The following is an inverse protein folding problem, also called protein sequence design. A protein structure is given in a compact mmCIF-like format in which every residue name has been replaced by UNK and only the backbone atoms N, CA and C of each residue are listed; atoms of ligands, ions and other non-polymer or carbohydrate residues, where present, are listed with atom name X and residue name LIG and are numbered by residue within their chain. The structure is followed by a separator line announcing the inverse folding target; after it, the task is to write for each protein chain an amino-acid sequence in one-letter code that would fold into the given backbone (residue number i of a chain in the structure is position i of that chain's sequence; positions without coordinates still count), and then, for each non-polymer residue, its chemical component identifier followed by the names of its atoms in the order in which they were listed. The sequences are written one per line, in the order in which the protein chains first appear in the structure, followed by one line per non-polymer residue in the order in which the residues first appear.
data_IF_109864063152
#
_entry.id   IF_109864063152
#
_cell.length_a   1.000
_cell.length_b   1.000
_cell.length_c   1.000
_cell.angle_alpha   90.00
_cell.angle_beta   90.00
_cell.angle_gamma   90.00
#
_symmetry.space_group_name_H-M   'P 1'
#
loop_
_entity.id
_entity.type
_entity.pdbx_description
1 polymer ?
#
# COMPACT_ATOMS: atom_id res chain seq x y z
N UNK A 1 24.42 -8.65 18.71
CA UNK A 1 24.37 -8.80 17.25
C UNK A 1 23.58 -8.76 16.94
N UNK A 2 22.75 -7.64 16.24
CA UNK A 2 21.76 -7.37 15.60
C UNK A 2 21.09 -7.87 14.40
N UNK A 3 20.31 -8.80 14.92
CA UNK A 3 19.59 -9.09 13.81
C UNK A 3 19.04 -8.62 12.35
N UNK A 4 20.07 -7.98 11.72
CA UNK A 4 19.36 -7.38 10.53
C UNK A 4 18.39 -8.59 9.90
N UNK A 5 17.05 -8.44 10.28
CA UNK A 5 16.35 -9.07 9.33
C UNK A 5 16.37 -8.70 7.93
N UNK A 6 16.49 -9.94 7.25
CA UNK A 6 16.03 -9.89 5.65
C UNK A 6 15.01 -8.76 5.49
N UNK A 7 14.90 -7.92 5.04
CA UNK A 7 13.84 -6.87 5.27
C UNK A 7 12.93 -7.59 3.65
N UNK A 8 11.82 -8.46 3.23
CA UNK A 8 11.01 -8.62 2.65
C UNK A 8 10.27 -7.83 1.65
N UNK A 9 10.48 -7.36 0.60
CA UNK A 9 10.14 -6.40 -0.16
C UNK A 9 9.31 -7.02 -1.36
N UNK A 10 7.63 -7.17 -0.66
CA UNK A 10 6.96 -7.79 -2.08
C UNK A 10 6.11 -6.32 -2.51
N UNK A 11 6.65 -5.89 -3.54
CA UNK A 11 5.78 -4.87 -4.17
C UNK A 11 4.62 -4.96 -5.07
N UNK A 12 3.72 -4.49 -4.83
CA UNK A 12 1.87 -4.69 -5.40
C UNK A 12 1.72 -3.51 -6.21
N UNK A 13 1.34 -3.69 -7.41
CA UNK A 13 0.38 -2.32 -8.05
C UNK A 13 -0.79 -2.61 -7.41
N UNK A 14 -1.19 -1.19 -6.88
CA UNK A 14 -2.71 -1.40 -6.41
C UNK A 14 -3.31 0.22 -6.93
N UNK A 15 -4.11 0.48 -6.90
CA UNK A 15 -5.31 0.83 -7.17
C UNK A 15 -6.44 1.21 -6.08
N UNK A 16 -5.97 2.74 -5.13
CA UNK A 16 -7.00 2.45 -4.05
C UNK A 16 -7.44 3.97 -4.40
N UNK A 17 -9.37 3.45 -3.64
CA UNK A 17 -10.21 4.81 -3.79
C UNK A 17 -10.58 4.71 -2.32
N UNK A 18 -10.87 6.48 -1.82
CA UNK A 18 -10.37 7.02 -0.78
C UNK A 18 -12.20 7.46 -0.23
N UNK A 19 -12.66 7.35 0.33
CA UNK A 19 -14.07 7.96 1.10
C UNK A 19 -14.30 9.30 0.45
N UNK A 20 -13.46 9.90 0.10
CA UNK A 20 -13.60 11.51 -0.22
C UNK A 20 -14.15 11.58 -2.06
N UNK A 21 -13.83 10.14 -2.67
CA UNK A 21 -13.97 10.03 -3.94
C UNK A 21 -12.23 9.99 -4.51
N UNK A 22 -11.57 10.68 -4.08
CA UNK A 22 -9.94 10.18 -4.33
C UNK A 22 -10.06 9.20 -4.69
N UNK A 23 -9.30 9.06 -6.13
CA UNK A 23 -8.33 7.77 -6.53
C UNK A 23 -7.10 8.08 -6.74
N UNK A 24 -6.24 6.62 -6.62
CA UNK A 24 -4.62 6.93 -6.13
C UNK A 24 -4.22 5.42 -6.79
N UNK A 25 -3.52 5.50 -7.34
CA UNK A 25 -2.61 4.24 -8.18
C UNK A 25 -1.21 4.76 -8.08
N UNK A 26 -0.48 3.38 -7.48
CA UNK A 26 0.91 3.29 -7.15
C UNK A 26 1.02 1.72 -6.56
N UNK A 27 2.45 1.51 -6.12
CA UNK A 27 2.94 0.38 -5.71
C UNK A 27 2.64 0.43 -3.85
N UNK A 28 2.36 -0.65 -3.02
CA UNK A 28 2.54 -1.13 -2.15
C UNK A 28 3.35 -2.00 -1.78
N UNK A 29 4.52 -1.85 -0.66
CA UNK A 29 5.07 -3.10 -0.13
C UNK A 29 3.90 -3.89 0.96
N UNK A 30 3.74 -4.98 0.57
CA UNK A 30 2.45 -6.03 1.05
C UNK A 30 3.95 -7.05 2.52
N UNK A 31 4.89 -6.70 2.41
CA UNK A 31 5.26 -7.31 3.19
C UNK A 31 5.44 -8.94 3.19
N UNK A 32 5.79 -9.40 4.31
CA UNK A 32 5.15 -10.91 4.24
C UNK A 32 3.96 -11.13 4.38
N UNK A 33 2.98 -10.55 3.81
CA UNK A 33 1.78 -11.21 3.30
C UNK A 33 1.82 -11.56 1.81
N UNK A 34 1.14 -12.56 1.73
CA UNK A 34 1.07 -13.14 0.59
C UNK A 34 -0.22 -12.49 -0.54
N UNK A 35 -1.23 -11.86 -0.34
CA UNK A 35 -2.18 -11.08 -0.59
C UNK A 35 -2.38 -9.81 -0.18
N UNK A 36 -3.28 -9.16 -0.72
CA UNK A 36 -2.92 -7.59 -0.22
C UNK A 36 -4.34 -7.15 0.26
N UNK A 37 -5.41 -8.34 -0.14
CA UNK A 37 -6.39 -8.08 0.92
C UNK A 37 -5.98 -8.62 2.92
N UNK A 38 -5.05 -9.10 2.70
CA UNK A 38 -5.12 -9.59 3.78
C UNK A 38 -3.94 -8.78 4.89
N UNK A 39 -2.96 -8.27 4.08
CA UNK A 39 -2.28 -6.62 4.29
C UNK A 39 -3.26 -5.89 4.78
N UNK A 40 -4.55 -5.45 4.14
CA UNK A 40 -5.36 -4.45 4.32
C UNK A 40 -6.07 -4.43 5.70
N UNK A 41 -6.57 -5.49 5.27
CA UNK A 41 -7.26 -5.96 6.94
C UNK A 41 -6.60 -6.14 8.15
N UNK A 42 -5.47 -7.21 8.18
CA UNK A 42 -4.90 -7.87 9.28
C UNK A 42 -3.16 -7.04 9.68
N UNK A 43 -3.02 -6.26 8.80
CA UNK A 43 -1.82 -5.46 9.15
C UNK A 43 -1.83 -4.35 10.41
N UNK A 44 -1.79 -3.97 11.67
CA UNK A 44 -1.92 -2.69 12.40
C UNK A 44 -1.73 -1.61 12.35
N UNK A 45 -1.00 -1.31 11.12
CA UNK A 45 -0.58 -0.53 10.37
C UNK A 45 -2.10 0.27 10.26
N UNK A 46 -2.21 1.24 10.54
CA UNK A 46 -3.47 2.78 10.16
C UNK A 46 -3.69 3.11 9.02
N UNK A 47 -1.73 3.32 8.70
CA UNK A 47 -1.56 3.63 7.52
C UNK A 47 -0.78 2.88 6.38
N UNK A 48 -0.79 3.20 5.22
CA UNK A 48 -0.66 2.42 3.60
C UNK A 48 0.78 3.61 3.34
N UNK A 49 1.87 2.99 2.55
CA UNK A 49 2.73 3.87 1.82
C UNK A 49 2.09 3.34 0.84
N UNK A 50 1.70 4.27 -0.34
CA UNK A 50 1.67 4.19 -1.43
C UNK A 50 2.89 5.08 -2.25
N UNK A 51 3.57 4.30 -2.77
CA UNK A 51 4.38 4.88 -3.59
C UNK A 51 3.69 5.30 -5.65
N UNK A 52 3.63 6.53 -5.79
CA UNK A 52 3.23 7.04 -6.99
C UNK A 52 3.65 6.11 -7.81
N UNK A 53 2.96 6.32 -9.40
CA UNK A 53 3.82 6.31 -10.68
C UNK A 53 4.52 6.93 -11.58
N UNK A 54 5.50 6.82 -11.76
CA UNK A 54 6.19 8.25 -12.48
C UNK A 54 5.16 9.24 -13.85
N UNK A 55 5.41 10.26 -13.11
CA UNK A 55 4.19 11.51 -13.79
C UNK A 55 3.10 11.93 -12.91
N UNK A 56 3.05 11.47 -11.54
CA UNK A 56 2.76 12.27 -10.55
C UNK A 56 4.04 13.36 -9.78
N UNK A 57 3.19 14.04 -9.40
CA UNK A 57 4.23 14.98 -8.18
C UNK A 57 3.93 14.82 -7.09
N UNK A 58 3.23 13.76 -6.62
CA UNK A 58 3.73 13.26 -5.06
C UNK A 58 3.97 12.26 -5.45
N UNK A 59 5.41 11.86 -5.06
CA UNK A 59 5.94 10.66 -5.13
C UNK A 59 5.79 9.80 -4.43
N UNK A 60 5.04 10.08 -3.09
CA UNK A 60 4.89 9.12 -1.86
C UNK A 60 3.59 9.50 -1.11
N UNK A 61 2.77 9.00 -0.71
CA UNK A 61 1.98 9.15 0.01
C UNK A 61 1.63 8.29 0.76
N UNK A 62 1.57 9.10 2.08
CA UNK A 62 0.35 8.33 3.37
C UNK A 62 -0.73 8.33 3.08
N UNK A 63 -1.71 7.19 2.83
CA UNK A 63 -2.77 6.76 3.03
C UNK A 63 -3.31 6.04 4.62
N UNK A 64 -4.32 7.13 4.86
CA UNK A 64 -5.04 6.02 6.48
C UNK A 64 -6.13 5.32 5.57
N UNK A 65 -6.14 4.00 6.27
CA UNK A 65 -7.00 2.51 5.56
C UNK A 65 -8.22 2.84 5.74
N UNK A 66 -8.66 3.58 7.10
CA UNK A 66 -9.74 3.67 7.58
C UNK A 66 -10.66 4.89 6.65
N UNK A 67 -10.26 4.85 5.58
CA UNK A 67 -11.27 6.15 4.61
C UNK A 67 -10.57 5.49 3.25
N UNK A 68 -10.56 4.13 3.27
CA UNK A 68 -10.36 3.32 2.08
C UNK A 68 -11.74 2.68 1.83
N UNK A 69 -12.32 2.80 1.08
CA UNK A 69 -13.46 2.39 0.31
C UNK A 69 -13.51 0.92 -0.53
N UNK A 70 -11.94 1.08 -1.41
CA UNK A 70 -11.89 -0.31 -2.12
C UNK A 70 -10.44 0.36 -2.23
N UNK A 71 -10.00 -1.28 -2.94
CA UNK A 71 -8.33 -1.40 -2.86
C UNK A 71 -8.36 -2.17 -4.08
N UNK A 72 -7.73 -2.52 -5.22
CA UNK A 72 -8.06 -3.36 -5.85
C UNK A 72 -5.81 -3.80 -6.47
N UNK A 73 -5.58 -4.98 -6.55
CA UNK A 73 -4.20 -4.93 -7.15
C UNK A 73 -4.27 -4.95 -8.68
N UNK A 74 -3.49 -4.28 -9.10
CA UNK A 74 -3.39 -4.90 -11.05
C UNK A 74 -2.61 -6.13 -11.06
N UNK A 75 -3.32 -6.73 -11.95
CA UNK A 75 -2.73 -8.27 -12.13
C UNK A 75 -1.16 -8.13 -12.44
#
# INVERSE_FOLDING_TARGET
MEQEGEWEVHFRRVTVKMSDGSAFTGRVNIRTFQRLSDFFRTADDRFIVLLADEGQPQRVLMLNKNYIVWAEAAD
#
